data_IF_908418628052
#
_entry.id   IF_908418628052
#
_cell.length_a   1.000
_cell.length_b   1.000
_cell.length_c   1.000
_cell.angle_alpha   90.00
_cell.angle_beta   90.00
_cell.angle_gamma   90.00
#
_symmetry.space_group_name_H-M   'P 1'
#
loop_
_entity.id
_entity.type
_entity.pdbx_description
1 polymer ?
#
# COMPACT_ATOMS: atom_id res chain seq x y z
N UNK A 1 -6.86 -8.41 11.84
CA UNK A 1 -6.52 -9.85 11.12
C UNK A 1 -5.47 -9.81 11.45
N UNK A 2 -4.25 -10.94 11.61
CA UNK A 2 -3.00 -10.98 11.69
C UNK A 2 -2.44 -11.88 10.49
N UNK A 3 -1.70 -10.92 9.48
CA UNK A 3 -1.21 -11.48 8.29
C UNK A 3 -0.32 -12.71 8.19
N UNK A 4 -1.00 -14.02 7.81
CA UNK A 4 0.07 -15.25 8.49
C UNK A 4 0.89 -15.39 7.12
N UNK A 5 0.36 -15.55 5.76
CA UNK A 5 0.94 -15.48 4.51
C UNK A 5 1.23 -13.87 3.54
N UNK A 6 1.98 -13.89 3.18
CA UNK A 6 2.03 -13.25 1.92
C UNK A 6 2.97 -13.46 0.61
N UNK A 7 2.15 -13.08 -0.41
CA UNK A 7 2.79 -12.91 -1.79
C UNK A 7 3.44 -11.72 -1.91
N UNK A 8 5.06 -11.86 -2.09
CA UNK A 8 5.72 -10.59 -2.81
C UNK A 8 5.87 -10.77 -4.43
N UNK A 9 5.73 -10.18 -5.42
CA UNK A 9 6.16 -9.94 -6.79
C UNK A 9 6.16 -11.61 -7.20
N UNK A 10 4.84 -12.26 -6.93
CA UNK A 10 4.60 -13.94 -7.06
C UNK A 10 5.33 -14.87 -6.40
N UNK A 11 6.32 -14.34 -5.96
CA UNK A 11 6.74 -15.53 -4.88
C UNK A 11 6.37 -15.42 -3.08
N UNK A 12 5.39 -16.76 -2.90
CA UNK A 12 4.84 -17.06 -1.88
C UNK A 12 5.87 -17.48 -0.22
N UNK A 13 5.12 -16.71 0.56
CA UNK A 13 6.10 -16.83 2.18
C UNK A 13 5.30 -16.57 3.35
N UNK A 14 6.03 -16.57 4.24
CA UNK A 14 5.42 -15.51 5.73
C UNK A 14 5.92 -14.27 5.43
N UNK A 15 5.60 -13.28 6.26
CA UNK A 15 5.42 -12.20 6.46
C UNK A 15 7.13 -11.55 6.31
N UNK A 16 7.99 -12.20 6.61
CA UNK A 16 9.34 -12.18 6.32
C UNK A 16 9.79 -11.80 4.78
N UNK A 17 8.87 -12.28 4.06
CA UNK A 17 9.05 -11.99 2.36
C UNK A 17 9.40 -10.85 2.27
N UNK A 18 8.27 -9.92 2.96
CA UNK A 18 8.17 -8.53 2.55
C UNK A 18 9.35 -7.51 3.28
N UNK A 19 10.49 -8.67 3.80
CA UNK A 19 11.52 -7.64 4.77
C UNK A 19 12.10 -7.08 3.66
N UNK A 20 12.78 -7.61 2.78
CA UNK A 20 13.67 -6.59 1.52
C UNK A 20 13.08 -5.53 1.10
N UNK A 21 11.87 -5.51 0.85
CA UNK A 21 11.33 -4.52 0.46
C UNK A 21 10.91 -3.33 1.41
N UNK A 22 10.39 -3.49 2.70
CA UNK A 22 10.72 -2.99 4.11
C UNK A 22 12.20 -2.31 4.48
N UNK A 23 13.12 -2.90 4.41
CA UNK A 23 14.33 -2.37 4.69
C UNK A 23 14.63 -1.57 3.17
N UNK A 24 14.13 -1.57 2.14
CA UNK A 24 14.26 -0.53 0.67
C UNK A 24 13.72 0.54 0.82
N UNK A 25 12.22 0.31 1.86
CA UNK A 25 11.60 1.68 2.01
C UNK A 25 12.11 2.14 3.24
N UNK A 26 12.89 1.89 4.42
CA UNK A 26 13.11 2.54 5.57
C UNK A 26 14.79 2.67 4.98
N UNK A 27 15.55 2.53 3.59
CA UNK A 27 16.86 3.65 3.32
C UNK A 27 16.15 4.50 2.26
N UNK A 28 16.63 6.05 3.33
CA UNK A 28 16.36 6.76 2.07
C UNK A 28 17.02 7.21 0.47
N UNK A 29 18.61 6.95 1.28
CA UNK A 29 19.78 6.61 -0.13
C UNK A 29 18.98 5.61 -1.30
N UNK A 30 18.29 4.67 -1.09
CA UNK A 30 17.71 3.92 -1.83
C UNK A 30 16.15 4.05 -2.78
N UNK A 31 15.77 4.59 -1.87
CA UNK A 31 14.06 5.60 -2.35
C UNK A 31 14.11 6.49 -3.27
N UNK A 32 15.67 7.11 -2.70
CA UNK A 32 15.73 8.53 -3.76
C UNK A 32 16.08 8.13 -4.88
N UNK A 33 17.29 6.76 -4.76
CA UNK A 33 17.66 6.17 -6.22
C UNK A 33 16.44 5.74 -7.21
N UNK A 34 15.98 4.47 -6.51
CA UNK A 34 15.04 4.71 -7.10
C UNK A 34 13.65 5.40 -7.66
N UNK A 35 13.82 6.46 -7.40
CA UNK A 35 12.40 7.72 -7.65
C UNK A 35 11.20 7.21 -6.83
N UNK A 36 11.35 6.39 -5.83
CA UNK A 36 10.21 5.80 -5.19
C UNK A 36 10.12 4.35 -5.69
N UNK A 37 8.79 3.66 -5.14
CA UNK A 37 7.95 2.52 -5.47
C UNK A 37 7.14 2.59 -5.84
N UNK A 38 6.23 1.77 -6.45
CA UNK A 38 4.80 1.78 -7.26
C UNK A 38 4.36 0.53 -6.57
N UNK A 39 3.27 0.38 -5.98
CA UNK A 39 2.79 -0.76 -5.52
C UNK A 39 1.55 -0.90 -6.22
N UNK A 40 0.86 -2.69 -5.62
CA UNK A 40 -0.65 -3.43 -5.86
C UNK A 40 -0.28 -3.79 -4.04
N UNK A 41 -1.79 -3.78 -3.84
CA UNK A 41 -1.82 -5.17 -2.58
C UNK A 41 -3.43 -5.41 -2.69
N UNK A 42 -3.87 -6.49 -2.87
CA UNK A 42 -4.77 -7.20 -1.99
C UNK A 42 -4.63 -8.06 -0.85
N UNK A 43 -6.13 -8.08 -0.08
CA UNK A 43 -6.08 -9.03 1.30
C UNK A 43 -7.08 -9.81 0.80
N UNK A 44 -6.88 -11.05 1.02
CA UNK A 44 -8.03 -12.14 0.69
C UNK A 44 -7.50 -13.15 2.40
N UNK A 45 -8.62 -12.74 3.34
CA UNK A 45 -8.36 -13.06 4.66
C UNK A 45 -6.88 -13.27 5.23
N UNK A 46 -5.87 -13.86 5.51
CA UNK A 46 -4.86 -13.95 6.11
C UNK A 46 -3.88 -13.71 4.99
N UNK A 47 -4.15 -13.64 4.11
CA UNK A 47 -3.08 -13.50 2.90
C UNK A 47 -2.99 -11.95 2.40
N UNK A 48 -1.95 -11.31 2.39
CA UNK A 48 -1.46 -9.99 1.40
C UNK A 48 -1.21 -10.84 -0.14
N UNK A 49 -1.35 -10.05 -1.11
CA UNK A 49 -0.38 -9.84 -2.15
C UNK A 49 0.00 -8.88 -2.31
N UNK A 50 1.37 -9.11 -2.60
CA UNK A 50 1.79 -7.03 -2.70
C UNK A 50 2.73 -7.89 -4.00
N UNK A 51 2.40 -6.62 -4.69
CA UNK A 51 3.60 -6.43 -5.97
C UNK A 51 3.80 -4.58 -5.71
N UNK A 52 5.35 -4.93 -5.67
CA UNK A 52 6.17 -3.41 -5.46
C UNK A 52 7.44 -3.80 -6.50
N UNK A 53 7.35 -2.61 -7.27
CA UNK A 53 8.65 -2.13 -8.36
C UNK A 53 9.28 -0.48 -8.06
N UNK A 54 10.70 -0.37 -8.29
CA UNK A 54 11.29 0.37 -8.05
C UNK A 54 10.51 1.69 -9.23
N UNK A 55 10.19 2.64 -9.32
CA UNK A 55 9.67 3.91 -10.12
C UNK A 55 10.57 4.24 -10.85
N UNK A 56 11.92 3.78 -10.82
CA UNK A 56 13.05 3.95 -11.96
C UNK A 56 14.13 2.75 -11.66
N UNK A 57 14.16 2.04 -12.97
CA UNK A 57 14.96 0.80 -13.13
C UNK A 57 15.70 1.08 -14.69
N UNK A 58 17.10 1.25 -14.31
CA UNK A 58 18.14 1.20 -15.39
C UNK A 58 18.04 2.54 -15.70
N UNK A 59 17.67 3.92 -15.90
CA UNK A 59 17.17 5.06 -16.02
C UNK A 59 16.02 4.89 -16.83
N UNK A 60 14.73 3.87 -16.64
CA UNK A 60 13.72 3.81 -17.11
C UNK A 60 12.60 3.84 -16.32
N UNK A 61 11.59 4.28 -16.74
CA UNK A 61 10.31 4.61 -15.59
C UNK A 61 9.59 3.07 -16.15
N UNK A 62 9.33 2.31 -14.38
CA UNK A 62 8.30 1.54 -14.65
C UNK A 62 6.82 2.09 -14.45
N UNK A 63 6.14 1.17 -14.37
CA UNK A 63 4.16 1.12 -14.39
C UNK A 63 3.62 0.47 -13.62
N UNK A 64 2.99 0.80 -13.18
CA UNK A 64 1.81 -0.57 -11.90
C UNK A 64 1.39 -1.27 -13.07
N UNK A 65 1.16 -1.56 -14.21
CA UNK A 65 0.41 -1.78 -15.41
C UNK A 65 1.06 -3.44 -15.62
N UNK A 66 2.35 -3.43 -15.29
CA UNK A 66 3.59 -4.51 -14.85
C UNK A 66 3.30 -5.43 -14.05
N UNK A 67 2.50 -5.06 -12.89
CA UNK A 67 2.29 -5.39 -11.80
C UNK A 67 0.83 -6.53 -11.51
N UNK A 68 0.69 -7.62 -11.78
CA UNK A 68 -0.16 -8.44 -11.55
C UNK A 68 -0.09 -9.07 -10.04
N UNK A 69 -1.72 -9.03 -9.30
CA UNK A 69 -1.65 -9.70 -8.60
C UNK A 69 -2.04 -11.26 -9.10
N UNK A 70 -2.40 -12.09 -8.09
CA UNK A 70 -3.21 -13.28 -8.22
C UNK A 70 -5.09 -12.87 -8.22
N UNK A 71 -5.60 -11.73 -6.81
CA UNK A 71 -6.31 -11.78 -7.05
C UNK A 71 -6.34 -10.22 -7.38
N UNK A 72 -7.57 -9.52 -8.10
CA UNK A 72 -7.89 -7.87 -7.73
C UNK A 72 -9.21 -7.62 -8.02
N UNK A 73 -9.47 -7.00 -7.34
CA UNK A 73 -11.17 -6.64 -7.06
C UNK A 73 -11.08 -5.77 -6.77
N UNK A 74 -12.13 -5.11 -6.87
CA UNK A 74 -12.79 -3.66 -6.23
C UNK A 74 -11.45 -3.00 -4.83
N UNK A 75 -11.19 -3.60 -3.77
CA UNK A 75 -10.63 -3.39 -2.91
C UNK A 75 -9.06 -3.53 -3.46
N UNK A 76 -8.84 -3.92 -4.36
CA UNK A 76 -7.35 -3.65 -4.70
C UNK A 76 -6.58 -2.13 -4.37
N UNK A 77 -5.59 -2.06 -3.59
CA UNK A 77 -5.01 -1.01 -3.57
C UNK A 77 -3.95 -0.67 -4.16
N UNK A 78 -3.63 0.32 -5.01
CA UNK A 78 -3.15 1.25 -5.70
C UNK A 78 -2.09 2.23 -4.85
N UNK A 79 -1.16 2.24 -5.19
CA UNK A 79 0.00 3.20 -4.75
C UNK A 79 1.46 3.62 -5.03
N UNK A 80 1.82 4.34 -4.42
CA UNK A 80 3.25 4.63 -4.59
C UNK A 80 3.96 5.27 -3.47
N UNK A 81 5.40 5.17 -3.43
CA UNK A 81 6.41 6.29 -2.57
C UNK A 81 7.09 6.59 -3.23
N UNK A 82 6.90 8.22 -2.84
CA UNK A 82 7.75 8.89 -3.72
C UNK A 82 8.74 9.24 -3.62
N UNK A 83 10.03 9.52 -3.96
CA UNK A 83 11.68 9.85 -3.77
C UNK A 83 11.66 10.15 -2.14
N UNK A 84 10.35 10.99 -1.55
CA UNK A 84 10.80 11.92 -0.16
C UNK A 84 10.29 11.05 0.58
N UNK A 85 9.65 9.78 0.75
CA UNK A 85 8.91 8.55 1.15
C UNK A 85 7.40 8.81 1.69
N UNK A 86 7.18 9.67 0.83
CA UNK A 86 5.37 10.00 1.15
C UNK A 86 4.69 8.70 0.24
N UNK A 87 3.25 8.57 0.97
CA UNK A 87 2.52 7.29 0.39
C UNK A 87 1.88 7.82 -0.55
N UNK A 88 0.95 7.77 -1.36
CA UNK A 88 -0.10 7.91 -2.41
C UNK A 88 -0.72 6.36 -2.29
N UNK A 89 -1.94 6.43 -1.76
CA UNK A 89 -2.93 5.24 -1.66
C UNK A 89 -4.43 4.84 -2.18
N UNK A 90 -4.46 4.53 -3.18
CA UNK A 90 -5.83 4.64 -4.24
C UNK A 90 -6.52 3.13 -3.91
N UNK A 91 -7.94 3.00 -4.15
CA UNK A 91 -8.71 2.10 -4.77
C UNK A 91 -9.43 2.65 -6.30
N UNK A 92 -9.69 1.39 -7.02
CA UNK A 92 -10.40 1.72 -7.88
C UNK A 92 -12.05 1.02 -8.18
N UNK A 93 -12.53 1.72 -7.25
CA UNK A 93 -14.01 0.97 -7.52
C UNK A 93 -14.62 1.05 -8.75
N UNK A 94 -15.75 0.43 -8.62
CA UNK A 94 -16.12 0.10 -10.18
C UNK A 94 -17.00 1.05 -10.65
N UNK A 95 -17.95 1.36 -9.64
CA UNK A 95 -18.64 2.32 -9.30
C UNK A 95 -18.97 3.59 -8.21
N UNK A 96 -19.11 4.83 -8.04
CA UNK A 96 -19.59 5.49 -6.98
C UNK A 96 -20.15 4.78 -5.67
N UNK A 97 -21.33 4.16 -6.46
CA UNK A 97 -22.02 3.68 -5.82
C UNK A 97 -21.23 2.25 -4.69
N UNK A 98 -20.41 1.64 -5.37
CA UNK A 98 -19.33 0.81 -4.15
C UNK A 98 -19.32 1.20 -3.20
N UNK A 99 -18.62 2.60 -3.85
CA UNK A 99 -17.72 3.68 -2.86
C UNK A 99 -19.15 3.63 -1.74
N UNK A 100 -20.08 4.17 -1.54
CA UNK A 100 -20.52 4.64 -0.47
C UNK A 100 -21.27 3.29 0.29
N UNK A 101 -21.70 2.13 -0.40
CA UNK A 101 -22.07 0.47 -0.06
C UNK A 101 -20.92 -0.13 0.71
N UNK A 102 -19.77 0.10 0.37
CA UNK A 102 -18.79 -0.60 1.38
C UNK A 102 -17.11 0.44 1.67
N UNK A 103 -17.60 1.64 2.40
CA UNK A 103 -16.85 2.42 2.61
C UNK A 103 -16.30 1.92 4.05
N UNK A 104 -16.82 1.12 5.15
CA UNK A 104 -16.25 0.86 6.22
C UNK A 104 -14.98 -0.26 5.63
N UNK A 105 -15.64 -1.49 4.37
CA UNK A 105 -14.72 -2.28 4.13
C UNK A 105 -13.00 -1.63 3.44
N UNK A 106 -13.54 -0.67 2.53
CA UNK A 106 -12.28 0.39 2.22
C UNK A 106 -11.14 0.51 2.85
N UNK A 107 -11.84 1.46 4.34
CA UNK A 107 -11.26 1.84 5.48
C UNK A 107 -10.48 0.78 5.42
N UNK A 108 -11.13 -0.38 6.17
CA UNK A 108 -10.58 -1.44 6.45
C UNK A 108 -9.45 -2.14 5.77
N UNK A 109 -9.51 -2.53 4.86
CA UNK A 109 -8.43 -2.45 3.64
C UNK A 109 -7.03 -1.61 3.72
N UNK A 110 -7.30 -0.13 3.46
CA UNK A 110 -6.10 0.40 3.89
C UNK A 110 -5.44 0.18 5.59
N UNK A 111 -6.35 0.30 6.84
CA UNK A 111 -5.64 0.00 8.04
C UNK A 111 -5.37 -1.18 8.25
N UNK A 112 -5.42 -2.29 7.47
CA UNK A 112 -5.18 -3.53 7.30
C UNK A 112 -3.45 -3.08 6.52
N UNK A 113 -3.58 -3.10 5.40
CA UNK A 113 -2.35 -2.45 4.61
C UNK A 113 -0.96 -1.65 5.59
N UNK A 114 -1.70 -0.64 6.27
CA UNK A 114 -0.72 0.17 7.34
C UNK A 114 -0.16 -0.59 8.24
N UNK A 115 -1.07 -0.93 8.90
CA UNK A 115 -0.47 -2.28 10.17
C UNK A 115 0.14 -3.20 9.61
N UNK A 116 0.36 -3.56 8.44
CA UNK A 116 1.08 -4.37 8.29
C UNK A 116 2.75 -4.30 7.81
N UNK A 117 2.58 -3.14 7.38
CA UNK A 117 3.52 -1.99 6.81
C UNK A 117 4.36 -2.00 8.32
N UNK A 118 4.32 -1.54 9.01
CA UNK A 118 4.55 -1.05 10.66
C UNK A 118 5.01 -2.26 11.42
N UNK A 119 4.17 -3.43 10.96
CA UNK A 119 4.42 -4.63 11.56
C UNK A 119 5.20 -5.46 11.24
N UNK A 120 5.96 -5.07 10.08
CA UNK A 120 6.90 -5.44 9.56
C UNK A 120 8.21 -4.83 9.72
N UNK A 121 8.23 -3.69 10.59
CA UNK A 121 9.17 -3.03 10.98
C UNK A 121 9.54 -1.77 9.99
N UNK A 122 8.30 -1.60 9.00
CA UNK A 122 8.67 -0.01 8.68
C UNK A 122 8.47 1.21 9.18
N UNK A 123 9.73 2.12 9.34
CA UNK A 123 10.38 2.97 9.91
C UNK A 123 10.09 4.48 9.83
N UNK A 124 9.87 4.60 8.89
CA UNK A 124 9.44 5.91 8.24
C UNK A 124 8.45 6.54 8.91
N UNK A 125 8.19 8.11 8.90
CA UNK A 125 6.73 8.67 9.18
C UNK A 125 5.79 8.41 8.84
N UNK A 126 5.87 7.59 7.34
CA UNK A 126 4.94 7.39 6.68
C UNK A 126 3.87 7.82 6.27
N UNK A 127 3.91 9.52 5.79
CA UNK A 127 3.30 10.43 5.50
C UNK A 127 2.38 10.09 4.16
N UNK A 128 0.63 10.29 4.47
CA UNK A 128 -0.33 10.38 3.42
C UNK A 128 -0.16 11.49 2.69
N UNK A 129 -0.19 11.47 1.69
CA UNK A 129 -0.59 12.46 0.43
C UNK A 129 -2.22 12.95 0.78
N UNK A 130 -2.41 14.17 0.04
CA UNK A 130 -3.30 15.01 0.03
C UNK A 130 -4.89 13.98 -0.90
N UNK A 131 -3.95 13.19 -1.75
CA UNK A 131 -4.81 12.03 -2.77
C UNK A 131 -5.43 11.14 -1.98
N UNK A 132 -4.12 10.25 -0.87
CA UNK A 132 -4.81 9.61 -0.52
C UNK A 132 -5.94 9.91 0.84
N UNK A 133 -5.59 11.13 1.21
CA UNK A 133 -7.00 12.06 2.31
C UNK A 133 -7.75 12.18 1.66
N UNK A 134 -8.14 12.54 0.67
CA UNK A 134 -9.42 12.94 -0.24
C UNK A 134 -9.88 11.36 -0.41
N UNK A 135 -9.40 10.42 -0.64
CA UNK A 135 -10.31 9.08 -0.85
C UNK A 135 -10.57 8.82 0.31
N UNK A 136 -9.82 8.43 1.29
CA UNK A 136 -10.54 8.42 3.07
C UNK A 136 -11.20 9.48 3.56
N UNK A 137 -11.42 10.69 3.11
CA UNK A 137 -12.42 11.53 2.96
C UNK A 137 -13.69 11.18 2.59
N UNK A 138 -13.76 10.68 1.25
CA UNK A 138 -14.79 10.34 0.62
C UNK A 138 -15.16 8.94 0.66
N UNK A 139 -14.79 7.79 1.75
CA UNK A 139 -15.29 6.88 2.68
C UNK A 139 -15.90 7.31 4.02
N UNK A 140 -15.67 8.57 4.00
CA UNK A 140 -16.35 9.05 5.46
C UNK A 140 -15.30 9.00 6.45
N UNK A 141 -14.04 8.55 6.40
CA UNK A 141 -12.78 8.77 7.45
C UNK A 141 -12.91 10.13 8.31
N UNK A 142 -13.15 10.16 9.44
CA UNK A 142 -12.97 11.48 10.08
C UNK A 142 -12.73 11.17 11.72
N UNK A 143 -11.40 11.75 12.16
CA UNK A 143 -10.50 12.63 11.39
C UNK A 143 -9.75 12.32 10.47
N UNK A 144 -9.08 12.85 9.33
CA UNK A 144 -8.48 11.93 8.38
C UNK A 144 -7.12 11.80 8.99
N UNK A 145 -6.28 10.47 8.67
CA UNK A 145 -4.84 10.24 9.22
C UNK A 145 -3.85 10.68 8.55
N UNK A 146 -3.00 11.60 8.61
CA UNK A 146 -1.90 12.27 8.24
C UNK A 146 -0.44 11.33 7.90
N UNK A 147 -0.50 9.95 8.74
CA UNK A 147 0.29 9.16 8.94
C UNK A 147 -0.22 7.44 8.37
N UNK A 148 0.41 7.09 8.54
CA UNK A 148 0.56 5.12 8.42
C UNK A 148 0.01 4.50 9.57
N UNK A 149 0.39 5.29 10.81
CA UNK A 149 0.42 4.58 12.41
C UNK A 149 -0.65 5.61 12.72
N UNK A 150 -1.73 6.36 12.07
CA UNK A 150 -2.38 7.51 12.30
C UNK A 150 -3.93 6.32 11.75
N UNK A 151 -3.46 6.03 10.42
CA UNK A 151 -4.51 5.05 9.94
C UNK A 151 -4.25 3.81 10.20
N UNK A 152 -3.66 2.89 11.03
CA UNK A 152 -3.68 1.69 11.57
C UNK A 152 -4.28 1.74 12.95
N UNK A 153 -4.31 2.79 13.78
CA UNK A 153 -4.94 2.96 14.75
C UNK A 153 -6.25 3.14 15.22
N UNK A 154 -7.12 4.18 13.70
CA UNK A 154 -8.35 4.20 13.55
C UNK A 154 -9.47 3.19 13.88
#
# INVERSE_FOLDING_TARGET
MTVSKVTLNGKIGGSSIAAAWIRALNDPGIVREKAGFLFKASLDGDHLMLAAVPCLINGARSHHYDQHLEKEDAFTLLGAVNAGGVFTIMVKPDSNEQITAHAAEFIDVYRQFAALLLNQGYAGEGLLDEVTQGVLQAFGLNPLPSTLSELAMQ
#
